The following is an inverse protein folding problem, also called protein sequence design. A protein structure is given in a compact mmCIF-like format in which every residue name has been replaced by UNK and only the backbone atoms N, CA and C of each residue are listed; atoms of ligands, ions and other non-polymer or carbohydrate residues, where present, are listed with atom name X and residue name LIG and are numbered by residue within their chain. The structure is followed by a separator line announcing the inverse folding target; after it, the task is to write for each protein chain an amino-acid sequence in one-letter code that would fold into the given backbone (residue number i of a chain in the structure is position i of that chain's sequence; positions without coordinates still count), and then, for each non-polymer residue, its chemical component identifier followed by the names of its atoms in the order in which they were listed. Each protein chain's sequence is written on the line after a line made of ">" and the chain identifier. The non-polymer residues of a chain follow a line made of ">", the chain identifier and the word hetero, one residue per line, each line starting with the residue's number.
data_IF_016272782245
#
_entry.id   IF_016272782245
#
_cell.length_a   1.000
_cell.length_b   1.000
_cell.length_c   1.000
_cell.angle_alpha   90.00
_cell.angle_beta   90.00
_cell.angle_gamma   90.00
#
_symmetry.space_group_name_H-M   'P 1'
#
loop_
_entity.id
_entity.type
_entity.pdbx_description
1 polymer ?
#
# COMPACT_ATOMS: atom_id res chain seq x y z
N UNK A 1 12.77 -7.46 -20.98
CA UNK A 1 12.45 -8.30 -21.85
C UNK A 1 11.25 -7.45 -22.58
N UNK A 2 10.72 -8.13 -24.46
CA UNK A 2 9.97 -7.03 -24.93
C UNK A 2 8.64 -7.89 -24.43
N UNK A 3 8.13 -8.85 -24.05
CA UNK A 3 7.03 -9.50 -23.21
C UNK A 3 6.97 -8.13 -21.75
N UNK A 4 7.87 -7.65 -21.56
CA UNK A 4 7.52 -6.43 -19.99
C UNK A 4 6.94 -5.40 -20.49
N UNK A 5 5.87 -4.89 -20.27
CA UNK A 5 5.94 -3.45 -20.07
C UNK A 5 7.04 -2.57 -19.25
N UNK A 6 7.39 -1.27 -20.22
CA UNK A 6 8.05 -0.46 -19.36
C UNK A 6 7.62 -0.05 -17.88
N UNK A 7 6.36 0.27 -17.08
CA UNK A 7 6.43 0.71 -15.94
C UNK A 7 5.31 -0.58 -15.57
N UNK A 8 5.27 -0.50 -14.60
CA UNK A 8 3.90 -1.05 -13.43
C UNK A 8 2.14 -0.79 -13.70
N UNK A 9 2.59 0.34 -13.84
CA UNK A 9 1.43 1.07 -14.58
C UNK A 9 0.94 0.31 -15.41
N UNK A 10 1.42 0.16 -16.36
CA UNK A 10 0.98 -0.61 -17.69
C UNK A 10 1.18 -2.03 -17.43
N UNK A 11 1.52 -2.65 -16.38
CA UNK A 11 1.49 -3.83 -16.12
C UNK A 11 -0.27 -4.33 -15.60
N UNK A 12 -0.36 -3.58 -14.59
CA UNK A 12 -1.19 -3.50 -13.36
C UNK A 12 -2.74 -2.85 -14.66
N UNK A 13 -2.53 -1.62 -15.77
CA UNK A 13 -3.59 -1.55 -16.60
C UNK A 13 -3.77 -2.59 -17.77
N UNK A 14 -3.01 -3.36 -17.85
CA UNK A 14 -2.91 -4.87 -18.79
C UNK A 14 -3.69 -5.93 -17.57
N UNK A 15 -4.19 -5.76 -16.68
CA UNK A 15 -4.40 -6.97 -15.49
C UNK A 15 -3.17 -8.09 -15.92
N UNK A 16 -1.99 -7.70 -15.87
CA UNK A 16 -0.90 -9.00 -15.64
C UNK A 16 -0.85 -9.85 -17.35
N UNK A 17 -2.13 -10.48 -17.49
CA UNK A 17 -2.06 -10.70 -18.86
C UNK A 17 -1.27 -11.79 -19.12
N UNK A 18 -0.74 -12.18 -20.46
CA UNK A 18 0.42 -12.73 -20.55
C UNK A 18 1.69 -12.41 -20.34
N UNK A 19 1.81 -11.16 -19.66
CA UNK A 19 2.82 -10.65 -19.14
C UNK A 19 3.20 -11.50 -17.33
N UNK A 20 2.41 -11.91 -16.99
CA UNK A 20 2.31 -12.26 -15.82
C UNK A 20 2.78 -14.30 -15.90
N UNK A 21 1.98 -14.28 -17.14
CA UNK A 21 2.24 -16.28 -17.74
C UNK A 21 4.01 -16.16 -18.14
N UNK A 22 4.22 -15.18 -18.91
CA UNK A 22 5.42 -14.97 -19.41
C UNK A 22 6.38 -15.02 -18.19
N UNK A 23 6.17 -14.44 -16.89
CA UNK A 23 6.86 -14.06 -15.91
C UNK A 23 6.96 -15.49 -15.13
N UNK A 24 5.86 -16.04 -14.76
CA UNK A 24 5.98 -17.45 -14.20
C UNK A 24 7.09 -18.55 -15.37
N UNK A 25 6.72 -18.34 -16.80
CA UNK A 25 7.52 -18.98 -17.38
C UNK A 25 8.81 -19.15 -17.19
N UNK A 26 9.10 -18.00 -16.84
CA UNK A 26 10.67 -17.38 -16.75
C UNK A 26 11.52 -17.85 -15.38
N UNK A 27 10.64 -18.00 -14.27
CA UNK A 27 10.72 -18.75 -12.86
C UNK A 27 11.23 -20.04 -13.09
N UNK A 28 10.00 -20.90 -14.13
CA UNK A 28 10.73 -22.22 -13.77
C UNK A 28 11.64 -22.77 -14.80
N UNK A 29 12.08 -21.83 -15.74
CA UNK A 29 13.28 -22.10 -16.18
C UNK A 29 14.64 -21.93 -15.68
N UNK A 30 14.41 -21.35 -14.25
CA UNK A 30 15.45 -20.85 -13.58
C UNK A 30 16.29 -19.13 -14.43
N UNK A 31 15.67 -18.65 -15.23
CA UNK A 31 16.02 -17.28 -15.97
C UNK A 31 16.58 -16.85 -15.27
N UNK A 32 15.27 -16.54 -14.12
CA UNK A 32 15.43 -15.34 -12.86
C UNK A 32 16.05 -14.92 -12.31
N UNK A 33 17.28 -15.75 -11.41
CA UNK A 33 18.36 -15.99 -11.13
C UNK A 33 19.37 -14.78 -12.20
N UNK A 34 19.70 -15.17 -13.03
CA UNK A 34 20.33 -14.03 -13.82
C UNK A 34 19.91 -12.78 -14.08
N UNK A 35 19.17 -12.72 -13.32
CA UNK A 35 17.85 -10.92 -13.86
C UNK A 35 18.34 -10.51 -12.15
N UNK A 36 18.61 -11.07 -10.92
CA UNK A 36 18.81 -10.57 -9.78
C UNK A 36 19.72 -9.65 -9.50
N UNK A 37 19.42 -8.29 -9.21
CA UNK A 37 20.46 -7.13 -8.58
C UNK A 37 20.53 -7.16 -7.63
N UNK A 38 21.31 -7.40 -7.23
CA UNK A 38 21.86 -7.05 -5.85
C UNK A 38 22.03 -5.25 -5.55
N UNK A 39 21.83 -5.06 -4.27
CA UNK A 39 21.52 -4.22 -3.79
C UNK A 39 21.06 -3.10 -4.61
N UNK A 40 19.55 -3.35 -4.98
CA UNK A 40 18.67 -2.39 -5.65
C UNK A 40 17.68 -1.87 -4.93
N UNK A 41 17.35 -0.90 -5.39
CA UNK A 41 16.81 0.46 -3.98
C UNK A 41 15.14 -0.09 -4.77
N UNK A 42 14.35 -0.38 -4.21
CA UNK A 42 12.70 -0.63 -4.29
C UNK A 42 12.05 0.84 -4.79
N UNK A 43 11.65 1.15 -5.63
CA UNK A 43 10.42 2.71 -5.49
C UNK A 43 9.16 1.89 -5.16
N UNK A 44 8.18 3.29 -4.54
CA UNK A 44 6.88 2.57 -4.78
C UNK A 44 6.73 1.92 -6.05
N UNK A 45 5.93 0.77 -5.48
CA UNK A 45 5.77 -0.44 -6.98
C UNK A 45 4.65 0.29 -7.76
N UNK A 46 3.62 1.24 -7.35
CA UNK A 46 2.69 1.76 -7.51
C UNK A 46 2.19 2.69 -7.41
N UNK A 47 1.97 4.04 -8.65
CA UNK A 47 0.95 5.50 -7.88
C UNK A 47 -0.07 5.46 -8.13
N UNK A 48 -0.76 5.01 -7.35
CA UNK A 48 -2.58 4.80 -7.58
C UNK A 48 -3.24 6.04 -8.20
N UNK A 49 -4.25 5.61 -8.97
CA UNK A 49 -4.40 7.20 -9.77
C UNK A 49 -5.16 7.97 -8.67
N UNK A 50 -6.15 6.86 -8.12
CA UNK A 50 -6.78 7.20 -6.43
C UNK A 50 -6.33 6.72 -5.68
N UNK A 51 -6.34 7.04 -4.36
CA UNK A 51 -6.22 6.00 -3.29
C UNK A 51 -7.39 6.39 -2.48
N UNK A 52 -8.36 5.06 -1.94
CA UNK A 52 -9.77 5.22 -1.45
C UNK A 52 -9.76 4.71 -0.19
N UNK A 53 -10.15 5.15 0.83
CA UNK A 53 -9.90 4.84 1.81
C UNK A 53 -10.76 5.55 2.97
N UNK A 54 -11.62 4.70 3.63
CA UNK A 54 -13.13 5.29 4.70
C UNK A 54 -12.50 6.20 5.74
N UNK A 55 -10.79 6.35 6.33
CA UNK A 55 -10.57 6.86 6.60
C UNK A 55 -9.14 7.78 5.91
N UNK A 56 -9.70 8.22 4.57
CA UNK A 56 -8.98 9.05 3.88
C UNK A 56 -8.66 10.24 4.50
N UNK A 57 -7.12 11.17 4.31
CA UNK A 57 -7.06 12.58 5.03
C UNK A 57 -7.08 13.01 3.30
N UNK A 58 -7.36 14.16 3.79
CA UNK A 58 -7.91 15.27 3.07
C UNK A 58 -6.83 15.90 2.02
N UNK A 59 -6.62 15.94 0.99
CA UNK A 59 -5.21 17.07 0.31
C UNK A 59 -4.33 16.02 -0.59
N UNK A 60 -3.64 16.83 -1.27
CA UNK A 60 -2.71 15.89 -2.46
C UNK A 60 -2.05 15.09 -1.52
N UNK A 61 -1.47 13.75 -2.16
CA UNK A 61 -0.57 12.87 -1.74
C UNK A 61 0.86 12.83 -1.99
N UNK A 62 1.79 12.88 -1.14
CA UNK A 62 3.46 12.75 -0.94
C UNK A 62 3.44 11.70 -1.36
N UNK A 63 4.05 10.65 -2.25
CA UNK A 63 4.08 9.31 -2.24
C UNK A 63 5.70 8.84 -2.25
N UNK A 64 6.04 7.76 -1.38
CA UNK A 64 7.09 7.44 -0.50
C UNK A 64 7.24 5.55 -0.98
N UNK A 65 8.50 5.35 -1.18
CA UNK A 65 8.64 4.28 -1.80
C UNK A 65 9.57 3.57 -0.69
N UNK A 66 9.52 2.16 -0.10
CA UNK A 66 10.42 1.30 0.62
C UNK A 66 11.69 2.25 1.31
N UNK A 67 12.03 2.05 1.69
CA UNK A 67 13.34 2.98 2.44
C UNK A 67 13.65 4.24 2.49
N UNK A 68 12.34 5.13 1.97
CA UNK A 68 12.75 6.22 1.71
C UNK A 68 12.58 7.40 3.41
N UNK A 69 13.01 8.27 3.40
CA UNK A 69 13.01 9.27 4.34
C UNK A 69 11.46 9.82 4.75
N UNK A 70 10.54 9.53 6.10
CA UNK A 70 9.41 10.31 5.66
C UNK A 70 9.79 11.80 6.12
N UNK A 71 9.58 12.87 5.39
CA UNK A 71 9.78 14.31 6.09
C UNK A 71 9.04 14.94 7.58
N UNK A 72 9.94 14.89 9.05
CA UNK A 72 9.22 15.63 9.85
C UNK A 72 8.48 16.68 9.47
N UNK A 73 7.68 17.65 9.40
CA UNK A 73 6.94 18.74 9.33
C UNK A 73 7.69 19.47 10.52
N UNK A 74 7.57 21.04 10.11
CA UNK A 74 7.79 21.96 11.03
C UNK A 74 6.73 22.10 11.82
N UNK A 75 6.36 22.52 13.19
CA UNK A 75 5.88 22.48 14.48
C UNK A 75 5.10 20.85 14.52
N UNK A 76 5.30 20.05 14.04
CA UNK A 76 5.04 18.75 14.74
C UNK A 76 5.97 18.54 16.14
N UNK A 77 4.90 17.88 17.03
CA UNK A 77 5.56 17.88 18.16
C UNK A 77 5.00 16.08 18.21
N UNK A 78 4.80 15.22 17.15
CA UNK A 78 5.04 13.93 17.14
C UNK A 78 3.97 13.43 15.20
N UNK A 79 4.44 12.42 15.30
CA UNK A 79 3.68 11.78 14.07
C UNK A 79 3.00 10.59 14.11
N UNK A 80 1.74 10.74 13.64
CA UNK A 80 0.72 9.71 13.82
C UNK A 80 1.11 8.44 12.59
N UNK A 81 0.79 7.47 12.43
CA UNK A 81 1.07 6.48 11.48
C UNK A 81 -0.24 5.82 11.39
N UNK A 82 -1.04 5.52 10.19
CA UNK A 82 -2.01 4.22 10.37
C UNK A 82 -1.32 3.34 9.61
N UNK A 83 -0.81 1.93 9.49
CA UNK A 83 -0.69 1.28 8.63
C UNK A 83 -2.18 0.61 7.83
N UNK A 84 -2.04 0.27 6.67
CA UNK A 84 -3.16 -0.20 5.75
C UNK A 84 -2.69 -1.23 4.77
N UNK A 85 -3.63 -2.01 4.59
CA UNK A 85 -3.40 -2.96 3.36
C UNK A 85 -4.42 -2.22 2.05
N UNK A 86 -3.60 -2.23 0.69
CA UNK A 86 -4.37 -1.35 0.04
C UNK A 86 -4.58 -2.76 -1.09
N UNK A 87 -5.80 -2.85 -1.85
CA UNK A 87 -6.22 -3.63 -3.50
C UNK A 87 -5.75 -2.82 -4.24
N UNK A 88 -5.06 -2.86 -5.18
CA UNK A 88 -5.18 -2.42 -6.29
C UNK A 88 -6.24 -3.05 -7.85
N UNK A 89 -7.01 -2.23 -8.42
CA UNK A 89 -7.52 -2.38 -9.44
C UNK A 89 -6.73 -2.89 -10.67
N UNK A 90 -7.09 -3.85 -11.03
CA UNK A 90 -6.19 -4.11 -12.52
C UNK A 90 -7.20 -3.89 -13.82
N UNK A 91 -8.67 -4.14 -13.57
CA UNK A 91 -9.66 -4.04 -14.82
C UNK A 91 -10.27 -2.62 -14.24
N UNK A 92 -10.93 -2.17 -15.04
CA UNK A 92 -12.10 -0.85 -15.24
C UNK A 92 -13.52 -1.94 -15.34
N UNK A 93 -14.68 -2.18 -14.70
CA UNK A 93 -15.55 -2.85 -14.97
C UNK A 93 -16.57 -1.64 -15.73
N UNK A 94 -17.24 -2.43 -16.76
CA UNK A 94 -17.95 -2.13 -17.86
C UNK A 94 -19.40 -1.58 -17.10
N UNK A 95 -19.67 -2.12 -15.75
CA UNK A 95 -21.13 -2.39 -15.33
C UNK A 95 -20.84 -2.53 -13.42
N UNK A 96 -21.74 -1.90 -12.71
CA UNK A 96 -21.67 -2.21 -11.57
C UNK A 96 -21.40 -3.43 -11.21
N UNK A 97 -20.33 -3.55 -10.40
CA UNK A 97 -20.12 -5.13 -9.92
C UNK A 97 -21.09 -6.17 -8.80
N UNK A 98 -21.39 -7.12 -9.03
CA UNK A 98 -22.15 -7.46 -8.13
C UNK A 98 -21.32 -7.76 -6.66
N UNK A 99 -22.14 -8.53 -5.69
CA UNK A 99 -21.35 -8.85 -4.36
C UNK A 99 -19.90 -9.52 -4.45
N UNK A 100 -19.94 -10.35 -5.32
CA UNK A 100 -19.12 -11.50 -5.42
C UNK A 100 -17.39 -11.06 -6.56
N UNK A 101 -17.83 -10.09 -7.36
CA UNK A 101 -17.48 -9.42 -8.49
C UNK A 101 -15.93 -8.79 -8.38
N UNK A 102 -16.25 -8.16 -6.77
CA UNK A 102 -14.99 -7.73 -6.35
C UNK A 102 -13.05 -8.25 -6.67
N UNK A 103 -13.05 -9.58 -6.61
CA UNK A 103 -12.45 -9.98 -6.99
C UNK A 103 -11.36 -10.37 -8.06
N UNK A 104 -12.41 -10.26 -8.75
CA UNK A 104 -12.32 -10.02 -10.19
C UNK A 104 -11.68 -9.16 -11.14
N UNK A 105 -11.77 -7.90 -10.30
CA UNK A 105 -11.26 -6.90 -10.70
C UNK A 105 -9.85 -6.23 -10.05
N UNK A 106 -9.57 -6.98 -8.76
CA UNK A 106 -8.53 -6.62 -8.37
C UNK A 106 -6.97 -7.46 -8.51
N UNK A 107 -6.45 -6.69 -9.32
CA UNK A 107 -4.72 -6.92 -9.80
C UNK A 107 -3.75 -7.88 -8.39
N UNK A 108 -3.87 -7.34 -7.24
CA UNK A 108 -3.37 -7.53 -6.12
C UNK A 108 -3.19 -6.85 -4.72
N UNK A 109 -2.27 -6.74 -4.15
CA UNK A 109 -2.21 -6.07 -2.97
C UNK A 109 -0.70 -5.60 -2.25
N UNK A 110 -0.53 -4.46 -1.94
CA UNK A 110 0.10 -3.87 -1.16
C UNK A 110 0.10 -3.23 0.00
N UNK A 111 1.77 -2.74 1.10
CA UNK A 111 1.23 -2.11 1.86
C UNK A 111 0.78 -0.73 2.04
N UNK A 112 0.55 -0.11 2.60
CA UNK A 112 0.03 1.77 2.75
C UNK A 112 0.74 2.04 3.77
N UNK A 113 1.34 2.84 4.49
CA UNK A 113 1.36 3.97 5.41
C UNK A 113 0.83 5.18 4.95
N UNK A 114 -0.14 5.73 6.19
CA UNK A 114 -0.27 6.83 6.12
C UNK A 114 0.12 7.87 7.16
N UNK A 115 1.05 8.82 7.02
CA UNK A 115 1.66 9.88 8.18
C UNK A 115 0.92 10.97 8.40
N UNK A 116 0.12 11.35 9.61
CA UNK A 116 -0.15 12.66 10.27
C UNK A 116 0.41 13.50 11.02
N UNK A 117 0.87 14.61 11.19
CA UNK A 117 1.36 15.30 11.75
C UNK A 117 0.60 15.94 12.62
N UNK A 118 0.93 15.84 14.00
CA UNK A 118 0.22 16.36 15.34
C UNK A 118 1.46 17.43 16.64
N UNK A 119 0.81 18.79 16.37
CA UNK A 119 1.60 19.69 17.27
C UNK A 119 1.39 18.93 18.82
N UNK A 120 2.58 19.55 20.10
CA UNK A 120 2.55 19.12 20.87
C UNK A 120 1.27 19.59 21.90
N UNK A 121 0.61 20.23 21.36
CA UNK A 121 -0.95 19.86 21.91
C UNK A 121 -2.07 18.95 21.09
N UNK A 122 -1.62 18.52 20.25
CA UNK A 122 -2.33 17.30 19.56
C UNK A 122 -3.17 17.86 18.32
N UNK A 123 -3.50 18.94 17.96
CA UNK A 123 -3.88 19.42 16.85
C UNK A 123 -2.87 19.41 15.61
N UNK A 124 -4.22 19.05 14.60
CA UNK A 124 -3.38 18.51 13.60
C UNK A 124 -2.31 19.36 12.58
N UNK A 125 -1.31 19.27 12.38
CA UNK A 125 -0.66 20.12 11.62
C UNK A 125 -0.39 20.14 10.07
N UNK A 126 -0.95 20.98 9.39
CA UNK A 126 -0.93 20.95 8.20
C UNK A 126 0.65 20.63 7.10
N UNK A 127 0.72 19.81 5.96
CA UNK A 127 2.11 19.33 5.07
C UNK A 127 1.40 20.11 4.29
N UNK A 128 2.64 21.28 3.84
CA UNK A 128 1.97 22.10 2.85
C UNK A 128 2.82 21.11 1.46
N UNK A 129 3.74 20.57 1.71
CA UNK A 129 4.13 19.46 0.20
C UNK A 129 3.50 18.51 0.16
N UNK A 130 1.67 17.91 0.32
CA UNK A 130 1.19 16.67 0.73
C UNK A 130 1.00 15.92 1.58
N UNK A 131 0.25 15.72 1.88
CA UNK A 131 0.30 14.50 2.93
C UNK A 131 1.08 13.36 2.80
N UNK A 132 1.82 12.57 4.03
CA UNK A 132 2.73 11.63 3.15
C UNK A 132 2.25 10.69 3.61
N UNK A 133 2.77 9.59 2.59
CA UNK A 133 1.99 8.13 1.99
C UNK A 133 3.14 7.29 1.88
N UNK A 134 3.34 6.12 2.16
CA UNK A 134 4.26 4.88 1.74
C UNK A 134 3.78 4.01 0.94
N UNK A 135 3.69 3.38 0.49
CA UNK A 135 3.61 1.82 -0.43
C UNK A 135 4.35 1.66 -1.07
N UNK A 136 4.38 -0.18 -0.56
CA UNK A 136 5.56 -0.86 -0.65
C UNK A 136 4.94 -2.35 -0.12
N UNK A 137 6.19 -3.39 -0.02
CA UNK A 137 7.29 -2.98 -1.09
C UNK A 137 6.67 -3.31 -2.30
N UNK A 138 6.20 -4.56 -3.03
CA UNK A 138 6.00 -4.76 -3.80
C UNK A 138 3.91 -4.87 -4.19
N UNK A 139 3.64 -5.12 -5.32
CA UNK A 139 2.19 -5.50 -5.47
C UNK A 139 2.23 -7.28 -5.15
N UNK A 140 1.60 -8.12 -4.84
CA UNK A 140 1.57 -9.33 -4.71
C UNK A 140 0.13 -9.07 -5.17
N UNK A 141 0.22 -10.58 -6.61
CA UNK A 141 -0.90 -10.62 -7.38
C UNK A 141 -1.70 -11.38 -6.73
N UNK A 142 -3.58 -10.82 -7.11
CA UNK A 142 -4.49 -11.50 -6.23
C UNK A 142 -4.43 -13.52 -5.73
N UNK A 143 -3.84 -13.55 -7.10
CA UNK A 143 -3.60 -15.27 -6.92
C UNK A 143 -2.86 -15.99 -6.30
N UNK A 144 -1.36 -14.60 -5.61
CA UNK A 144 -0.61 -15.53 -5.10
C UNK A 144 -0.58 -15.12 -3.21
N UNK A 145 -1.38 -14.20 -2.87
CA UNK A 145 -2.11 -13.60 -1.65
C UNK A 145 -3.68 -14.33 -1.41
N UNK A 146 -3.92 -14.91 -0.13
CA UNK A 146 -4.71 -15.14 0.46
C UNK A 146 -5.05 -14.14 1.53
N UNK A 147 -5.49 -12.88 1.56
CA UNK A 147 -5.47 -12.20 2.81
C UNK A 147 -6.44 -12.12 3.69
N UNK A 148 -7.00 -13.15 3.58
CA UNK A 148 -7.92 -13.73 4.45
C UNK A 148 -6.96 -14.75 5.92
N UNK A 149 -6.32 -15.35 5.16
CA UNK A 149 -5.32 -16.26 6.31
C UNK A 149 -4.01 -15.22 6.42
N UNK A 150 -3.10 -14.05 5.99
CA UNK A 150 -2.17 -12.98 6.48
C UNK A 150 -2.61 -12.48 7.72
N UNK A 151 -1.26 -12.51 8.12
CA UNK A 151 -0.73 -11.70 9.08
C UNK A 151 -0.30 -10.09 8.34
N UNK A 152 -0.67 -9.06 9.74
CA UNK A 152 0.41 -7.98 9.54
C UNK A 152 0.96 -7.24 10.82
N UNK A 153 2.35 -7.31 10.68
CA UNK A 153 2.59 -6.73 12.03
C UNK A 153 3.37 -5.30 11.89
N UNK A 154 3.21 -4.43 12.90
CA UNK A 154 4.22 -3.26 12.96
C UNK A 154 5.02 -3.30 14.07
N UNK A 155 6.27 -2.38 13.49
CA UNK A 155 7.02 -2.21 14.58
C UNK A 155 7.76 -0.88 14.57
N UNK A 156 7.89 -0.87 15.58
CA UNK A 156 9.20 0.35 15.63
C UNK A 156 10.36 0.19 16.42
N UNK A 157 11.60 0.91 15.47
CA UNK A 157 12.66 0.79 15.89
C UNK A 157 13.38 -0.89 16.70
N UNK A 158 12.50 -2.02 15.63
CA UNK A 158 12.53 -3.37 15.42
C UNK A 158 11.68 -3.84 16.97
N UNK A 159 10.83 -3.17 18.08
CA UNK A 159 10.03 -3.48 18.81
C UNK A 159 8.32 -3.67 18.27
N UNK A 160 7.98 -4.67 18.45
CA UNK A 160 6.46 -5.08 18.15
C UNK A 160 5.40 -4.11 18.67
N UNK A 161 4.76 -3.25 17.72
CA UNK A 161 3.56 -2.61 18.53
C UNK A 161 2.34 -2.85 18.32
N UNK A 162 2.06 -3.77 17.46
CA UNK A 162 0.60 -4.39 17.06
C UNK A 162 0.67 -5.16 15.83
N UNK A 163 0.56 -6.46 16.08
CA UNK A 163 -0.29 -7.86 14.83
C UNK A 163 -1.59 -7.87 15.08
N UNK A 164 -1.70 -8.06 13.49
CA UNK A 164 -3.57 -8.11 13.16
C UNK A 164 -4.03 -8.89 11.99
N UNK A 165 -4.76 -9.71 12.12
CA UNK A 165 -5.07 -10.25 10.76
C UNK A 165 -5.57 -9.75 9.62
N UNK A 166 -5.17 -10.08 8.32
CA UNK A 166 -6.16 -9.02 7.39
C UNK A 166 -7.55 -9.70 6.81
N UNK A 167 -8.49 -10.62 7.60
CA UNK A 167 -9.33 -11.52 7.26
C UNK A 167 -10.58 -10.08 7.17
N UNK A 168 -11.01 -9.41 8.35
CA UNK A 168 -11.96 -8.83 8.20
C UNK A 168 -11.80 -7.43 7.00
N UNK A 169 -10.62 -7.22 7.50
CA UNK A 169 -10.07 -6.00 6.57
C UNK A 169 -10.38 -6.32 4.91
N UNK A 170 -9.57 -7.66 4.37
CA UNK A 170 -9.72 -7.67 3.27
C UNK A 170 -11.29 -7.87 2.29
N UNK A 171 -12.22 -8.87 3.75
CA UNK A 171 -13.94 -8.40 3.41
C UNK A 171 -14.25 -7.21 3.16
N UNK A 172 -13.70 -6.24 4.20
CA UNK A 172 -14.26 -4.67 4.07
C UNK A 172 -13.84 -4.07 2.82
N UNK A 173 -12.03 -4.29 2.03
CA UNK A 173 -12.41 -3.70 0.80
C UNK A 173 -12.83 -4.24 -0.53
N UNK A 174 -13.09 -5.33 -0.19
CA UNK A 174 -14.14 -5.73 -1.57
C UNK A 174 -15.38 -5.20 -1.55
N UNK A 175 -16.03 -5.36 -0.24
CA UNK A 175 -17.29 -4.71 -0.21
C UNK A 175 -17.43 -2.99 -0.57
N UNK A 176 -16.27 -2.25 -0.30
CA UNK A 176 -16.20 -1.02 -0.42
C UNK A 176 -15.91 -1.06 -2.22
N UNK A 177 -14.96 -1.64 -2.60
CA UNK A 177 -14.78 -1.78 -4.43
C UNK A 177 -16.25 -1.83 -4.91
N UNK A 178 -17.39 -2.73 -4.39
CA UNK A 178 -18.41 -3.38 -4.78
C UNK A 178 -19.45 -2.09 -4.51
N UNK A 179 -19.25 -1.35 -3.41
CA UNK A 179 -20.50 -0.35 -3.17
C UNK A 179 -19.90 0.93 -3.81
N UNK A 180 -18.61 1.46 -4.84
CA UNK A 180 -18.75 2.29 -4.80
C UNK A 180 -18.91 2.22 -6.25
N UNK A 181 -18.55 1.08 -7.00
CA UNK A 181 -18.71 0.36 -8.53
C UNK A 181 -20.65 0.51 -8.90
N UNK A 182 -21.30 1.21 -7.74
CA UNK A 182 -22.83 1.33 -8.14
C UNK A 182 -22.21 2.83 -8.01
N UNK A 183 -22.34 3.59 -7.87
CA UNK A 183 -22.33 5.16 -7.69
C UNK A 183 -21.19 5.80 -8.32
N UNK A 184 -20.25 5.33 -8.93
CA UNK A 184 -18.84 5.93 -9.16
C UNK A 184 -18.33 4.63 -10.51
N UNK A 185 -17.88 5.68 -11.70
CA UNK A 185 -16.86 4.34 -12.54
C UNK A 185 -15.65 4.52 -11.76
N UNK A 186 -15.23 2.66 -11.40
CA UNK A 186 -14.06 2.26 -11.17
C UNK A 186 -13.19 1.87 -12.33
N UNK A 187 -11.83 3.06 -12.21
CA UNK A 187 -10.48 2.60 -13.16
C UNK A 187 -9.58 1.88 -12.80
N UNK A 188 -8.61 1.06 -13.70
CA UNK A 188 -7.68 0.40 -13.37
C UNK A 188 -6.31 1.15 -12.88
N UNK A 189 -5.46 0.40 -12.29
CA UNK A 189 -4.59 1.48 -11.04
C UNK A 189 -5.21 2.43 -10.22
N UNK A 190 -6.49 2.54 -9.80
CA UNK A 190 -7.28 2.44 -8.44
C UNK A 190 -6.65 1.77 -7.50
N UNK A 191 -6.41 2.49 -6.03
CA UNK A 191 -6.02 1.49 -5.04
C UNK A 191 -7.60 1.83 -3.93
N UNK A 192 -7.68 0.67 -3.16
CA UNK A 192 -8.52 0.84 -1.96
C UNK A 192 -8.41 0.57 -0.65
N UNK A 193 -7.87 1.27 -0.13
CA UNK A 193 -7.10 0.57 1.86
C UNK A 193 -7.72 0.67 2.69
N UNK A 194 -7.90 -0.02 3.64
CA UNK A 194 -7.94 -0.13 4.70
C UNK A 194 -7.30 -0.55 5.64
N UNK A 195 -7.61 -0.38 6.92
CA UNK A 195 -6.36 -0.72 8.14
C UNK A 195 -7.05 -1.98 8.91
N UNK A 196 -5.92 -3.04 8.86
CA UNK A 196 -5.77 -4.36 9.91
C UNK A 196 -6.72 -3.84 11.26
N UNK A 197 -6.53 -3.06 11.83
CA UNK A 197 -6.41 -2.36 12.96
C UNK A 197 -7.85 -1.71 13.40
N UNK A 198 -8.69 -1.97 14.25
CA UNK A 198 -10.00 -1.38 14.79
C UNK A 198 -9.51 0.21 15.16
N UNK A 199 -8.67 0.45 15.81
CA UNK A 199 -8.04 1.52 16.07
C UNK A 199 -7.73 2.55 14.99
N UNK A 200 -8.12 3.64 14.84
CA UNK A 200 -7.69 4.35 14.22
C UNK A 200 -6.37 4.97 14.54
N UNK A 201 -5.40 5.03 13.98
CA UNK A 201 -3.98 5.22 15.11
C UNK A 201 -3.42 4.70 15.87
N UNK A 202 -2.26 3.88 15.88
CA UNK A 202 -1.57 3.56 17.26
C UNK A 202 -1.74 4.92 17.76
N UNK A 203 -2.38 4.78 19.04
CA UNK A 203 -2.36 6.09 19.92
C UNK A 203 -1.18 6.39 20.56
N UNK A 204 0.33 5.54 19.33
CA UNK A 204 1.68 6.16 19.95
C UNK A 204 2.40 6.96 19.23
N UNK A 205 2.91 8.08 19.66
CA UNK A 205 3.38 9.21 18.95
C UNK A 205 4.71 8.65 18.76
N UNK A 206 5.28 8.99 17.70
CA UNK A 206 6.31 8.37 17.14
C UNK A 206 7.18 9.95 16.61
N UNK A 207 8.35 9.42 17.02
CA UNK A 207 9.26 10.60 17.29
C UNK A 207 10.55 11.17 15.81
N UNK A 208 11.26 12.05 16.25
CA UNK A 208 12.09 11.99 15.01
C UNK A 208 13.21 11.10 14.64
N UNK A 209 13.39 10.61 13.83
CA UNK A 209 14.61 9.87 13.59
C UNK A 209 13.99 8.22 13.75
N UNK A 210 12.19 7.98 14.07
CA UNK A 210 11.91 6.83 14.15
C UNK A 210 11.64 5.49 12.92
N UNK A 211 12.41 4.57 13.13
CA UNK A 211 12.29 3.58 11.99
C UNK A 211 11.28 2.74 12.00
N UNK A 212 10.30 2.90 11.20
CA UNK A 212 8.73 2.04 11.20
C UNK A 212 8.83 0.96 10.19
N UNK A 213 8.34 -0.11 10.32
CA UNK A 213 8.11 -1.38 9.38
C UNK A 213 6.46 -1.65 9.46
N UNK A 214 6.09 -2.03 8.50
CA UNK A 214 4.76 -2.95 8.35
C UNK A 214 5.59 -4.19 7.62
N UNK A 215 5.27 -5.36 8.00
CA UNK A 215 5.29 -6.33 7.66
C UNK A 215 4.01 -7.18 7.49
N UNK A 216 3.47 -7.76 6.09
CA UNK A 216 2.62 -9.04 5.88
C UNK A 216 3.13 -10.04 5.35
N UNK A 217 2.90 -11.32 5.59
CA UNK A 217 3.28 -12.54 5.32
C UNK A 217 2.41 -12.02 3.71
N UNK A 218 3.57 -12.61 3.44
CA UNK A 218 3.33 -13.09 1.27
C UNK A 218 3.67 -11.69 0.61
N UNK A 219 3.43 -9.97 1.53
CA UNK A 219 4.01 -9.39 0.93
C UNK A 219 5.66 -9.04 1.28
N UNK A 220 5.54 -9.16 2.36
CA UNK A 220 7.36 -8.61 2.38
C UNK A 220 7.39 -7.37 3.55
N UNK A 221 8.16 -6.88 3.35
CA UNK A 221 8.61 -5.76 4.71
C UNK A 221 8.42 -4.43 3.95
N UNK A 222 7.41 -3.36 4.39
CA UNK A 222 7.43 -1.91 4.09
C UNK A 222 8.04 -0.90 5.07
N UNK A 223 9.29 -0.63 4.89
CA UNK A 223 10.07 -0.18 5.90
C UNK A 223 10.15 1.64 5.66
N UNK A 224 10.12 2.27 6.31
CA UNK A 224 10.88 3.60 6.49
C UNK A 224 11.15 4.45 7.59
N UNK A 225 12.00 5.81 7.40
CA UNK A 225 12.35 6.16 8.24
C UNK A 225 11.53 7.67 8.63
N UNK A 226 11.81 8.01 9.97
CA UNK A 226 11.01 9.62 9.66
C UNK A 226 12.56 10.67 9.93
N UNK A 227 12.36 12.18 9.22
CA UNK A 227 13.28 12.99 9.14
C UNK A 227 13.53 13.44 11.02
N UNK A 228 14.69 14.05 11.23
CA UNK A 228 14.96 14.60 11.81
C UNK A 228 14.36 15.94 12.26
N UNK A 229 13.77 16.46 13.70
CA UNK A 229 12.80 17.76 13.48
C UNK A 229 14.07 18.78 13.49
N UNK A 230 13.65 19.98 12.52
CA UNK A 230 14.47 21.23 12.67
C UNK A 230 14.40 22.02 13.52
#
# INVERSE_FOLDING_TARGET
>A
HPAFPTTMERLVRGNGGTVLDAARAALERDEAEACVVAGARLLAPVLPASLRSADALDGDRRVFGPGDEIPWPEGAGWLEFRPKIAAVLGRTPSEPLPPEGASAVVFGYTLVGDWLARSATGDPVPIPEGVPMSIGPCVVTADELDPQTTFVTVRVDGEEWVKGNLNGTAHALLREVVRISRTEPLQSGEAFAASPFDQPGLEQRLWPGAGVEIEAEGIGVLQNHLGQAR
#
